data_IF_653743189396
#
_entry.id   IF_653743189396
#
_cell.length_a   1.000
_cell.length_b   1.000
_cell.length_c   1.000
_cell.angle_alpha   90.00
_cell.angle_beta   90.00
_cell.angle_gamma   90.00
#
_symmetry.space_group_name_H-M   'P 1'
#
loop_
_entity.id
_entity.type
_entity.pdbx_description
1 polymer ?
#
# COMPACT_ATOMS: atom_id res chain seq x y z
N UNK A 1 27.62 -34.64 -47.81
CA UNK A 1 27.56 -33.67 -46.96
C UNK A 1 26.29 -33.44 -46.35
N UNK A 2 25.81 -33.62 -45.27
CA UNK A 2 24.28 -33.50 -45.36
C UNK A 2 24.69 -32.49 -43.92
N UNK A 3 23.83 -31.42 -44.50
CA UNK A 3 23.91 -29.55 -43.81
C UNK A 3 23.03 -30.03 -42.48
N UNK A 4 23.63 -29.82 -41.85
CA UNK A 4 22.40 -30.10 -40.47
C UNK A 4 21.90 -28.57 -40.17
N UNK A 5 20.57 -28.93 -40.56
CA UNK A 5 19.52 -27.40 -40.22
C UNK A 5 19.72 -27.68 -38.68
N UNK A 6 20.52 -26.37 -38.03
CA UNK A 6 20.40 -25.60 -36.94
C UNK A 6 19.03 -25.14 -36.95
N UNK A 7 18.03 -26.37 -36.15
CA UNK A 7 16.57 -25.77 -35.74
C UNK A 7 16.82 -24.43 -34.84
N UNK A 8 16.85 -23.27 -35.44
CA UNK A 8 16.78 -21.83 -34.34
C UNK A 8 15.17 -21.86 -33.67
N UNK A 9 15.42 -21.92 -32.62
CA UNK A 9 14.07 -21.91 -31.77
C UNK A 9 13.90 -20.39 -31.81
N UNK A 10 12.55 -20.15 -32.40
CA UNK A 10 11.93 -19.10 -31.92
C UNK A 10 12.12 -18.40 -30.65
N UNK A 11 12.52 -17.07 -30.12
CA UNK A 11 12.54 -16.39 -29.02
C UNK A 11 11.23 -16.57 -28.39
N UNK A 12 11.69 -17.06 -27.20
CA UNK A 12 10.07 -16.94 -25.92
C UNK A 12 9.19 -15.64 -26.23
N UNK A 13 8.40 -15.62 -27.41
CA UNK A 13 6.96 -14.62 -27.15
C UNK A 13 6.16 -14.52 -26.13
N UNK A 14 6.32 -13.61 -25.37
CA UNK A 14 5.00 -13.19 -24.42
C UNK A 14 3.61 -13.46 -25.14
N UNK A 15 2.66 -13.45 -24.68
CA UNK A 15 1.08 -13.83 -25.08
C UNK A 15 0.34 -12.89 -24.00
N UNK A 16 -0.67 -12.87 -24.87
CA UNK A 16 -1.69 -11.74 -23.74
C UNK A 16 -2.21 -12.67 -22.25
N UNK A 17 -2.37 -13.87 -22.53
CA UNK A 17 -3.21 -14.26 -21.46
C UNK A 17 -2.15 -14.95 -20.29
N UNK A 18 -0.50 -15.47 -20.77
CA UNK A 18 0.50 -15.15 -20.15
C UNK A 18 0.60 -13.75 -19.23
N UNK A 19 0.63 -12.68 -20.37
CA UNK A 19 0.82 -11.51 -19.57
C UNK A 19 -0.29 -10.87 -18.26
N UNK A 20 -1.62 -11.21 -18.77
CA UNK A 20 -2.60 -11.11 -17.91
C UNK A 20 -2.86 -11.85 -16.67
N UNK A 21 -2.37 -13.03 -16.29
CA UNK A 21 -2.30 -14.21 -15.65
C UNK A 21 -0.68 -13.61 -14.51
N UNK A 22 0.16 -12.75 -15.45
CA UNK A 22 1.23 -12.23 -14.47
C UNK A 22 1.04 -11.22 -13.63
N UNK A 23 0.27 -10.22 -14.35
CA UNK A 23 -0.21 -9.11 -13.76
C UNK A 23 -1.72 -9.64 -12.69
N UNK A 24 -2.07 -10.10 -12.40
CA UNK A 24 -3.11 -11.04 -11.47
C UNK A 24 -2.53 -11.28 -10.63
N UNK A 25 -1.26 -12.00 -10.42
CA UNK A 25 -0.37 -12.56 -9.46
C UNK A 25 0.15 -11.62 -9.09
N UNK A 26 1.05 -10.80 -9.42
CA UNK A 26 1.79 -9.41 -9.18
C UNK A 26 0.78 -8.55 -8.53
N UNK A 27 -0.15 -8.00 -8.98
CA UNK A 27 -1.82 -7.69 -7.60
C UNK A 27 -2.35 -8.06 -7.03
N UNK A 28 -2.32 -9.60 -6.76
CA UNK A 28 -2.69 -10.46 -5.67
C UNK A 28 -1.57 -9.91 -4.69
N UNK A 29 -0.31 -10.50 -4.92
CA UNK A 29 0.65 -10.74 -4.05
C UNK A 29 0.90 -9.12 -3.76
N UNK A 30 0.86 -8.02 -4.34
CA UNK A 30 0.99 -6.98 -3.55
C UNK A 30 -0.21 -6.55 -2.60
N UNK A 31 -1.30 -7.00 -2.87
CA UNK A 31 -2.39 -6.93 -2.19
C UNK A 31 -2.47 -7.67 -1.02
N UNK A 32 -1.72 -8.16 -0.97
CA UNK A 32 -1.40 -9.50 0.67
C UNK A 32 -0.32 -8.65 1.31
N UNK A 33 0.05 -7.85 1.01
CA UNK A 33 1.79 -6.93 1.36
C UNK A 33 2.45 -8.20 1.58
N UNK A 34 2.37 -8.91 0.10
CA UNK A 34 3.55 -10.12 0.24
C UNK A 34 5.00 -10.02 -0.64
N UNK A 35 4.71 -8.59 -1.67
CA UNK A 35 5.69 -7.70 -1.97
C UNK A 35 5.94 -6.54 -2.57
N UNK A 36 7.00 -5.86 -1.84
CA UNK A 36 7.33 -4.35 -2.03
C UNK A 36 6.33 -3.92 -3.33
N UNK A 37 5.43 -2.26 -3.06
CA UNK A 37 4.91 -2.43 -4.05
C UNK A 37 5.76 -1.18 -5.00
N UNK A 38 7.29 -0.78 -4.85
CA UNK A 38 8.26 -0.13 -5.36
C UNK A 38 8.91 -1.23 -6.30
N UNK A 39 9.28 -2.23 -6.00
CA UNK A 39 9.54 -3.63 -7.32
C UNK A 39 8.44 -4.13 -7.77
N UNK A 40 6.94 -4.26 -7.67
CA UNK A 40 5.98 -4.35 -8.27
C UNK A 40 6.02 -3.21 -9.22
N UNK A 41 5.84 -2.39 -9.19
CA UNK A 41 6.10 -1.39 -10.27
C UNK A 41 7.07 -1.43 -10.94
N UNK A 42 8.01 -1.75 -10.71
CA UNK A 42 9.59 -1.59 -11.66
C UNK A 42 9.43 -2.83 -12.81
N UNK A 43 8.55 -3.73 -12.17
CA UNK A 43 8.44 -5.25 -12.62
C UNK A 43 7.12 -4.70 -13.54
N UNK A 44 6.34 -4.07 -13.20
CA UNK A 44 4.95 -3.87 -14.23
C UNK A 44 5.94 -2.71 -15.91
N UNK A 45 6.84 -1.73 -15.18
CA UNK A 45 7.31 -0.96 -16.30
C UNK A 45 8.12 -2.13 -17.39
N UNK A 46 8.30 -2.89 -16.99
CA UNK A 46 9.23 -4.06 -17.98
C UNK A 46 8.21 -4.51 -18.71
N UNK A 47 7.31 -5.18 -18.22
CA UNK A 47 5.38 -5.67 -18.18
C UNK A 47 4.80 -5.33 -19.23
N UNK A 48 4.92 -3.32 -19.45
CA UNK A 48 4.27 -3.00 -20.29
C UNK A 48 4.96 -3.08 -21.41
N UNK A 49 6.42 -2.41 -21.64
CA UNK A 49 7.35 -3.04 -22.79
C UNK A 49 6.82 -4.12 -23.45
N UNK A 50 6.71 -5.52 -22.95
CA UNK A 50 6.08 -6.46 -23.71
C UNK A 50 4.65 -6.39 -24.27
N UNK A 51 3.74 -5.75 -23.11
CA UNK A 51 2.59 -5.29 -23.66
C UNK A 51 2.01 -4.70 -24.65
N UNK A 52 3.31 -3.39 -24.88
CA UNK A 52 2.96 -3.03 -26.29
C UNK A 52 3.34 -3.59 -27.60
N UNK A 53 4.49 -4.61 -27.17
CA UNK A 53 5.05 -5.29 -28.10
C UNK A 53 3.99 -6.58 -28.91
N UNK A 54 3.06 -6.71 -27.30
CA UNK A 54 1.84 -7.75 -28.05
C UNK A 54 0.89 -6.96 -28.56
N UNK A 55 1.00 -5.26 -28.58
CA UNK A 55 -0.69 -5.04 -29.05
C UNK A 55 -0.19 -4.41 -30.28
N UNK A 56 1.40 -4.54 -30.94
CA UNK A 56 1.68 -4.80 -32.00
C UNK A 56 1.76 -5.80 -33.00
N UNK A 57 1.74 -6.76 -32.39
CA UNK A 57 1.83 -8.29 -33.30
C UNK A 57 0.33 -8.02 -33.83
N UNK A 58 -0.18 -7.97 -35.02
CA UNK A 58 -1.32 -8.35 -35.64
C UNK A 58 -2.20 -9.88 -35.67
N UNK A 59 -1.20 -10.80 -35.06
CA UNK A 59 -2.16 -11.81 -35.15
C UNK A 59 -2.79 -12.27 -33.94
N UNK A 60 -2.83 -11.04 -33.09
CA UNK A 60 -3.64 -10.93 -31.39
C UNK A 60 -5.16 -11.13 -31.76
N UNK A 61 -5.97 -11.37 -30.99
CA UNK A 61 -7.19 -10.64 -30.92
C UNK A 61 -7.44 -9.67 -30.17
N UNK A 62 -8.22 -9.13 -31.05
CA UNK A 62 -9.21 -7.71 -30.42
C UNK A 62 -9.46 -8.16 -29.10
N UNK A 63 -10.31 -8.93 -28.13
CA UNK A 63 -10.67 -9.52 -27.37
C UNK A 63 -9.29 -9.86 -26.07
N UNK A 64 -8.58 -10.43 -26.61
CA UNK A 64 -7.35 -10.95 -25.75
C UNK A 64 -6.55 -9.48 -25.31
N UNK A 65 -6.75 -8.52 -26.40
CA UNK A 65 -5.91 -7.13 -26.09
C UNK A 65 -6.67 -6.45 -24.97
N UNK A 66 -7.74 -6.25 -25.26
CA UNK A 66 -9.11 -5.77 -24.56
C UNK A 66 -8.92 -5.70 -23.21
N UNK A 67 -9.27 -7.32 -23.06
CA UNK A 67 -8.64 -8.23 -21.66
C UNK A 67 -7.31 -7.58 -21.24
N UNK A 68 -6.17 -7.65 -21.72
CA UNK A 68 -4.96 -7.28 -21.50
C UNK A 68 -5.14 -5.90 -21.26
N UNK A 69 -5.65 -4.98 -21.49
CA UNK A 69 -5.61 -3.60 -20.53
C UNK A 69 -6.98 -3.34 -19.89
N UNK A 70 -7.57 -4.04 -19.18
CA UNK A 70 -8.10 -4.55 -18.38
C UNK A 70 -7.64 -4.64 -17.42
N UNK A 71 -6.88 -6.06 -17.24
CA UNK A 71 -6.11 -6.26 -16.30
C UNK A 71 -4.85 -5.69 -16.03
N UNK A 72 -4.37 -4.28 -16.92
CA UNK A 72 -3.51 -3.28 -16.76
C UNK A 72 -3.97 -2.46 -15.87
N UNK A 73 -5.14 -1.92 -16.19
CA UNK A 73 -5.86 -0.86 -15.73
C UNK A 73 -5.87 -1.19 -13.75
N UNK A 74 -6.38 -2.70 -13.70
CA UNK A 74 -7.02 -3.22 -12.21
C UNK A 74 -5.30 -3.23 -12.19
N UNK A 75 -3.93 -3.41 -12.81
CA UNK A 75 -2.98 -3.84 -12.23
C UNK A 75 -2.47 -2.32 -11.31
N UNK A 76 -2.97 -1.42 -11.84
CA UNK A 76 -2.28 0.11 -11.51
C UNK A 76 -3.16 0.19 -10.39
N UNK A 77 -4.47 0.22 -10.39
CA UNK A 77 -5.46 0.50 -9.18
C UNK A 77 -5.21 0.08 -8.05
N UNK A 78 -4.35 -0.95 -8.05
CA UNK A 78 -4.24 -2.25 -7.28
C UNK A 78 -3.12 -1.27 -6.58
N UNK A 79 -1.72 -1.29 -7.09
CA UNK A 79 -1.01 -0.71 -6.55
C UNK A 79 -0.35 0.31 -6.34
N UNK A 80 -1.65 1.50 -6.33
CA UNK A 80 -2.09 2.72 -5.95
C UNK A 80 -2.57 2.18 -4.68
N UNK A 81 -3.76 1.46 -4.54
CA UNK A 81 -4.03 1.19 -3.31
C UNK A 81 -3.12 0.97 -2.37
N UNK A 82 -2.43 0.08 -2.69
CA UNK A 82 -1.17 -1.04 -1.90
C UNK A 82 0.03 0.56 -1.26
N UNK A 83 0.72 1.29 -1.80
CA UNK A 83 0.94 1.99 -1.97
C UNK A 83 0.55 3.02 -0.76
N UNK A 84 -0.71 3.23 -1.31
CA UNK A 84 -1.57 4.62 -0.26
C UNK A 84 -1.60 3.86 1.34
N UNK A 85 -1.94 2.45 1.41
CA UNK A 85 -1.97 1.78 2.57
C UNK A 85 -0.45 1.92 3.53
N UNK A 86 0.65 1.15 2.47
CA UNK A 86 1.75 1.66 2.88
C UNK A 86 2.12 3.02 3.79
N UNK A 87 1.73 4.09 2.91
CA UNK A 87 2.09 5.34 3.68
C UNK A 87 1.50 6.12 4.54
N UNK A 88 -0.31 5.23 4.68
CA UNK A 88 -1.24 5.50 5.70
C UNK A 88 -0.50 4.92 7.12
N UNK A 89 -0.14 3.66 6.67
CA UNK A 89 0.52 2.89 7.70
C UNK A 89 1.87 3.41 8.33
N UNK A 90 2.68 4.26 7.73
CA UNK A 90 3.51 4.97 7.66
C UNK A 90 3.62 6.60 8.67
N UNK A 91 2.83 6.86 7.96
CA UNK A 91 2.09 8.08 8.86
C UNK A 91 1.59 7.86 10.53
N UNK A 92 0.81 6.67 10.46
CA UNK A 92 0.35 6.33 11.80
C UNK A 92 1.11 5.83 13.06
N UNK A 93 2.41 5.29 12.23
CA UNK A 93 3.48 5.01 12.89
C UNK A 93 4.58 6.06 13.71
N UNK A 94 4.96 6.68 12.54
CA UNK A 94 5.40 7.94 13.10
C UNK A 94 4.80 8.92 14.15
N UNK A 95 3.59 9.52 13.46
CA UNK A 95 3.03 9.87 14.90
C UNK A 95 2.36 8.83 16.34
N UNK A 96 2.72 7.76 16.40
CA UNK A 96 2.39 6.76 17.55
C UNK A 96 3.76 7.15 18.27
N UNK A 97 4.99 8.07 18.25
CA UNK A 97 6.35 7.58 18.54
C UNK A 97 6.11 8.91 19.71
N UNK A 98 5.18 9.75 20.07
CA UNK A 98 5.23 10.81 20.75
C UNK A 98 5.25 9.89 22.20
N UNK A 99 6.01 10.07 23.01
CA UNK A 99 6.88 9.70 24.52
C UNK A 99 6.73 8.29 24.83
N UNK A 100 7.77 7.51 24.98
CA UNK A 100 8.38 6.96 26.10
C UNK A 100 8.58 7.83 27.47
N UNK A 101 7.39 8.14 28.04
CA UNK A 101 7.65 8.72 29.51
C UNK A 101 8.77 8.51 30.04
N UNK A 102 10.06 9.16 30.91
CA UNK A 102 10.88 9.05 31.78
C UNK A 102 10.35 9.26 32.60
N UNK A 103 9.23 8.76 33.59
CA UNK A 103 9.48 9.26 35.19
C UNK A 103 10.23 7.89 35.52
N UNK A 104 11.47 8.33 36.20
CA UNK A 104 12.02 9.39 36.99
C UNK A 104 12.34 8.11 38.47
N UNK A 105 13.65 8.48 38.32
CA UNK A 105 14.02 7.54 39.41
C UNK A 105 13.26 7.76 40.86
N UNK A 106 12.86 7.40 41.09
CA UNK A 106 12.72 7.27 42.81
C UNK A 106 13.62 6.40 43.68
N UNK A 107 14.18 7.21 44.72
CA UNK A 107 15.38 6.72 45.30
C UNK A 107 14.44 5.96 46.52
N UNK A 108 15.11 4.91 46.74
CA UNK A 108 14.44 4.38 48.56
C UNK A 108 15.06 4.69 49.29
N UNK A 109 14.03 5.94 50.12
CA UNK A 109 14.45 6.22 51.24
C UNK A 109 13.04 6.28 52.34
N UNK A 110 13.24 6.36 53.50
CA UNK A 110 13.04 5.35 54.77
C UNK A 110 11.68 5.61 55.11
N UNK A 111 10.53 4.71 55.43
CA UNK A 111 9.76 4.74 56.79
C UNK A 111 9.48 5.76 57.23
N UNK A 112 8.29 6.58 58.12
CA UNK A 112 7.65 6.51 59.27
C UNK A 112 6.18 6.23 59.05
N UNK A 113 5.75 5.93 60.13
CA UNK A 113 4.37 5.30 60.59
C UNK A 113 3.13 6.40 60.46
N UNK A 114 1.96 5.72 59.94
CA UNK A 114 0.51 6.53 60.33
C UNK A 114 -0.91 5.17 59.65
N UNK A 115 -1.79 4.94 60.44
CA UNK A 115 -2.65 3.92 61.01
C UNK A 115 -3.34 3.43 59.72
N UNK A 116 -4.66 2.63 59.24
CA UNK A 116 -4.85 2.14 57.78
C UNK A 116 -5.95 2.82 57.93
N UNK A 117 -6.63 2.87 56.70
CA UNK A 117 -8.21 2.78 56.70
C UNK A 117 -9.27 3.58 56.83
N UNK A 118 -10.29 4.02 56.21
CA UNK A 118 -11.17 3.47 54.77
C UNK A 118 -11.49 3.76 53.48
N UNK A 119 -12.48 2.36 52.78
CA UNK A 119 -12.48 2.37 51.94
C UNK A 119 -13.89 3.65 51.29
N UNK A 120 -13.71 3.78 50.28
CA UNK A 120 -14.86 3.58 49.42
C UNK A 120 -14.52 5.21 48.42
N UNK A 121 -14.33 4.84 47.00
CA UNK A 121 -14.41 6.51 46.22
C UNK A 121 -14.65 5.52 44.88
N UNK A 122 -15.88 5.88 44.40
CA UNK A 122 -16.98 5.91 43.15
C UNK A 122 -15.94 5.99 42.12
N UNK A 123 -16.10 4.72 40.81
CA UNK A 123 -15.19 5.43 39.37
C UNK A 123 -15.65 6.91 38.99
N UNK A 124 -15.30 7.42 39.13
CA UNK A 124 -15.35 8.32 38.07
C UNK A 124 -14.82 8.47 36.79
N UNK A 125 -15.87 8.36 35.64
CA UNK A 125 -14.70 8.51 34.24
C UNK A 125 -15.12 9.36 33.68
N UNK A 126 -13.78 10.24 33.99
CA UNK A 126 -13.84 11.70 33.15
C UNK A 126 -13.55 11.08 31.64
N UNK A 127 -14.13 12.17 30.73
CA UNK A 127 -14.46 11.98 29.12
C UNK A 127 -12.70 12.84 29.34
N UNK A 128 -11.81 11.48 28.41
CA UNK A 128 -10.57 12.14 27.55
C UNK A 128 -11.65 12.68 26.54
N UNK A 129 -11.93 13.71 26.56
CA UNK A 129 -12.54 14.57 25.33
C UNK A 129 -11.50 15.88 25.23
N UNK A 130 -10.71 15.98 23.97
CA UNK A 130 -10.57 17.21 23.25
C UNK A 130 -8.99 16.97 23.13
N UNK A 131 -8.61 16.38 22.13
CA UNK A 131 -7.98 16.16 21.16
C UNK A 131 -7.39 15.56 19.55
N UNK A 132 -8.91 14.95 19.31
CA UNK A 132 -8.99 14.32 17.81
C UNK A 132 -10.13 14.85 17.27
N UNK A 133 -10.24 15.89 17.51
CA UNK A 133 -11.49 17.03 16.40
C UNK A 133 -10.45 17.60 15.30
N UNK A 134 -8.83 17.92 15.68
CA UNK A 134 -8.76 18.94 14.57
C UNK A 134 -7.99 18.19 13.22
N UNK A 135 -8.05 17.13 13.48
CA UNK A 135 -7.11 15.90 11.78
C UNK A 135 -8.35 16.11 11.10
N UNK A 136 -9.56 16.22 11.13
CA UNK A 136 -10.92 15.50 10.58
C UNK A 136 -11.56 17.08 9.84
N UNK A 137 -11.19 18.29 10.22
CA UNK A 137 -11.95 19.57 9.59
C UNK A 137 -10.62 20.20 8.43
N UNK A 138 -9.18 19.69 8.74
CA UNK A 138 -8.48 20.31 7.64
C UNK A 138 -8.58 19.49 6.45
N UNK A 139 -8.87 17.75 6.35
CA UNK A 139 -9.67 17.18 5.50
C UNK A 139 -10.92 17.47 4.85
N UNK A 140 -11.48 18.42 5.44
CA UNK A 140 -13.12 18.65 4.86
C UNK A 140 -12.58 20.03 3.95
N UNK A 141 -11.39 20.95 4.43
CA UNK A 141 -11.61 22.21 4.14
C UNK A 141 -10.51 22.29 2.59
N UNK A 142 -9.70 21.00 2.00
CA UNK A 142 -9.53 21.05 1.05
C UNK A 142 -9.94 20.83 -0.05
N UNK A 143 -11.35 20.05 -0.12
CA UNK A 143 -12.72 19.90 -0.92
C UNK A 143 -13.24 21.11 -1.73
N UNK A 144 -13.18 22.60 -1.21
CA UNK A 144 -13.74 23.93 -1.61
C UNK A 144 -12.10 24.46 -2.58
N UNK A 145 -12.07 23.84 -3.21
CA UNK A 145 -11.16 24.41 -4.70
C UNK A 145 -12.43 25.20 -5.64
N UNK A 146 -13.08 26.20 -5.41
CA UNK A 146 -13.76 26.85 -5.99
C UNK A 146 -13.29 27.45 -6.81
N UNK A 147 -13.00 27.36 -8.41
CA UNK A 147 -12.41 28.16 -9.28
C UNK A 147 -12.78 30.00 -9.32
N UNK A 148 -12.07 30.67 -9.36
CA UNK A 148 -12.31 31.77 -10.12
C UNK A 148 -12.88 31.96 -11.41
N UNK A 149 -14.08 31.62 -11.53
CA UNK A 149 -14.30 31.89 -13.81
C UNK A 149 -14.64 33.57 -13.57
N UNK A 150 -14.03 34.56 -13.81
CA UNK A 150 -14.86 35.39 -15.11
C UNK A 150 -14.58 36.24 -14.44
#
# INVERSE_FOLDING_TARGET
MVGSKMSVASPARSTPNGLIALLFHLSHAASQAQLDPGLVRELGKRIYTEIDACKTDDAQSQVELNLLSEAMARFEDTLLAARSHMLIAAIRRAGSTESPHPEGDQDPGPHEDGPPLPVNRPFDPSPVSGRYADCLVLLATLDQGGSPLG
#
